data_IF_202893303895
#
_entry.id   IF_202893303895
#
_cell.length_a   1.000
_cell.length_b   1.000
_cell.length_c   1.000
_cell.angle_alpha   90.00
_cell.angle_beta   90.00
_cell.angle_gamma   90.00
#
_symmetry.space_group_name_H-M   'P 1'
#
loop_
_entity.id
_entity.type
_entity.pdbx_description
1 polymer ?
#
# COMPACT_ATOMS: atom_id res chain seq x y z
N UNK A 1 -15.30 19.59 14.71
CA UNK A 1 -14.58 18.10 14.82
C UNK A 1 -14.15 18.39 16.41
N UNK A 2 -15.24 17.93 17.00
CA UNK A 2 -14.98 17.54 18.18
C UNK A 2 -15.68 16.53 18.80
N UNK A 3 -16.62 15.87 18.53
CA UNK A 3 -17.43 15.27 19.00
C UNK A 3 -16.84 13.52 19.28
N UNK A 4 -15.89 13.38 19.45
CA UNK A 4 -15.14 12.04 19.55
C UNK A 4 -13.32 12.42 20.15
N UNK A 5 -13.38 13.38 20.64
CA UNK A 5 -12.53 14.50 21.15
C UNK A 5 -12.22 13.16 23.08
N UNK A 6 -13.42 13.77 23.48
CA UNK A 6 -12.54 13.41 25.00
C UNK A 6 -13.51 11.80 25.45
N UNK A 7 -13.47 10.91 24.11
CA UNK A 7 -13.90 9.84 24.28
C UNK A 7 -13.26 8.76 25.35
N UNK A 8 -13.41 8.08 26.16
CA UNK A 8 -12.65 7.20 27.13
C UNK A 8 -12.63 6.00 26.24
N UNK A 9 -11.38 4.89 26.59
CA UNK A 9 -10.96 3.47 26.07
C UNK A 9 -12.74 2.85 25.93
N UNK A 10 -13.13 2.32 26.49
CA UNK A 10 -14.30 1.84 26.64
C UNK A 10 -15.16 2.46 25.72
N UNK A 11 -15.43 3.41 25.20
CA UNK A 11 -16.00 4.11 24.26
C UNK A 11 -15.55 3.63 22.79
N UNK A 12 -13.71 3.67 22.73
CA UNK A 12 -13.39 3.20 21.47
C UNK A 12 -13.41 1.63 21.25
N UNK A 13 -13.44 1.29 22.33
CA UNK A 13 -13.45 -0.28 22.25
C UNK A 13 -14.53 -0.78 21.60
N UNK A 14 -16.39 0.16 21.20
CA UNK A 14 -17.21 0.05 20.61
C UNK A 14 -17.02 0.44 19.39
N UNK A 15 -15.96 0.91 19.54
CA UNK A 15 -16.35 1.18 17.54
C UNK A 15 -15.39 0.51 16.67
N UNK A 16 -16.17 -0.48 15.39
CA UNK A 16 -15.67 -1.26 14.47
C UNK A 16 -15.68 -0.17 13.59
N UNK A 17 -14.13 -0.42 13.09
CA UNK A 17 -13.27 0.08 12.33
C UNK A 17 -13.07 -0.85 10.82
N UNK A 18 -13.95 0.00 9.40
CA UNK A 18 -13.68 -1.00 8.42
C UNK A 18 -12.57 -0.02 7.51
N UNK A 19 -11.87 -0.72 6.77
CA UNK A 19 -11.14 -0.37 6.00
C UNK A 19 -10.52 -1.36 4.97
N UNK A 20 -10.40 -1.00 3.19
CA UNK A 20 -10.38 -1.15 2.17
C UNK A 20 -8.53 -1.30 1.58
N UNK A 21 -7.87 -2.51 1.88
CA UNK A 21 -6.55 -2.23 1.45
C UNK A 21 -6.04 -3.00 0.44
N UNK A 22 -5.24 -2.99 -0.64
CA UNK A 22 -4.65 -3.22 -1.83
C UNK A 22 -3.20 -4.18 -1.90
N UNK A 23 -2.96 -5.33 -1.57
CA UNK A 23 -1.92 -6.06 -1.39
C UNK A 23 -1.60 -6.81 -2.72
N UNK A 24 -0.35 -6.04 -3.15
CA UNK A 24 0.17 -6.33 -4.55
C UNK A 24 1.38 -7.66 -4.62
N UNK A 25 1.48 -8.31 -5.35
CA UNK A 25 2.80 -9.43 -5.64
C UNK A 25 3.91 -8.61 -5.58
N UNK A 26 3.98 -8.01 -6.75
CA UNK A 26 5.19 -7.09 -6.90
C UNK A 26 4.93 -5.82 -6.31
N UNK A 27 5.65 -5.30 -5.93
CA UNK A 27 5.53 -4.16 -5.66
C UNK A 27 6.48 -3.08 -6.70
N UNK A 28 5.77 -2.26 -6.88
CA UNK A 28 6.32 -1.50 -8.00
C UNK A 28 5.72 0.12 -7.13
N UNK A 29 5.48 0.33 -6.25
CA UNK A 29 5.14 1.77 -5.90
C UNK A 29 6.62 2.36 -5.50
N UNK A 30 7.97 1.88 -5.36
CA UNK A 30 8.93 2.63 -5.25
C UNK A 30 9.38 2.71 -6.62
N UNK A 31 9.68 4.09 -7.10
CA UNK A 31 10.54 4.13 -8.34
C UNK A 31 11.92 4.16 -8.56
N UNK A 32 12.02 3.18 -8.69
CA UNK A 32 13.73 2.69 -9.03
C UNK A 32 14.36 3.79 -9.85
N UNK A 33 15.33 4.66 -8.80
CA UNK A 33 15.60 5.64 -9.32
C UNK A 33 17.14 5.07 -9.69
N UNK A 34 16.87 4.21 -11.11
CA UNK A 34 18.44 3.89 -11.85
C UNK A 34 19.12 5.22 -12.14
N UNK A 35 19.97 5.69 -12.03
CA UNK A 35 21.24 6.84 -11.95
C UNK A 35 21.37 6.60 -13.49
N UNK A 36 21.25 6.51 -14.83
CA UNK A 36 21.79 6.37 -16.04
C UNK A 36 22.22 7.35 -16.59
N UNK A 37 23.41 7.47 -16.61
CA UNK A 37 24.01 8.44 -17.90
C UNK A 37 23.74 7.60 -19.64
N UNK A 38 23.28 8.83 -20.27
CA UNK A 38 22.15 8.74 -21.13
C UNK A 38 22.55 7.30 -21.77
N UNK A 39 23.67 6.52 -22.05
CA UNK A 39 23.72 5.85 -23.22
C UNK A 39 23.75 4.68 -22.96
N UNK A 40 23.54 3.51 -21.61
CA UNK A 40 23.02 2.49 -20.93
C UNK A 40 21.78 2.25 -20.99
N UNK A 41 20.48 2.94 -21.04
CA UNK A 41 19.62 3.05 -20.66
C UNK A 41 18.86 1.98 -21.19
N UNK A 42 19.52 1.18 -22.07
CA UNK A 42 18.77 0.28 -23.06
C UNK A 42 19.58 -1.14 -23.03
N UNK A 43 20.02 -1.63 -21.37
CA UNK A 43 20.63 -2.97 -21.04
C UNK A 43 19.35 -3.59 -20.66
N UNK A 44 19.37 -5.05 -20.82
CA UNK A 44 18.61 -5.50 -19.32
C UNK A 44 18.68 -5.39 -18.22
N UNK A 45 19.63 -5.38 -18.02
CA UNK A 45 20.01 -5.05 -16.75
C UNK A 45 19.34 -3.82 -16.25
N UNK A 46 19.28 -2.94 -16.80
CA UNK A 46 18.51 -1.59 -15.95
C UNK A 46 17.37 -1.79 -16.70
N UNK A 47 16.71 -2.51 -16.78
CA UNK A 47 15.45 -2.82 -17.09
C UNK A 47 14.78 -3.61 -16.13
N UNK A 48 13.82 -2.99 -15.12
CA UNK A 48 13.15 -3.80 -14.08
C UNK A 48 12.17 -4.29 -14.75
N UNK A 49 12.16 -5.46 -15.55
CA UNK A 49 10.68 -6.63 -15.94
C UNK A 49 9.09 -5.84 -15.01
N UNK A 50 8.66 -4.99 -16.24
CA UNK A 50 7.16 -4.81 -15.56
C UNK A 50 6.55 -5.87 -15.74
N UNK A 51 6.33 -6.90 -14.82
CA UNK A 51 4.86 -7.83 -15.13
C UNK A 51 3.45 -7.24 -15.93
N UNK A 52 2.85 -7.27 -16.58
CA UNK A 52 1.52 -7.24 -17.06
C UNK A 52 0.20 -7.27 -15.87
N UNK A 53 0.17 -6.30 -15.84
CA UNK A 53 -1.17 -6.66 -14.57
C UNK A 53 -0.67 -5.91 -13.16
N UNK A 54 0.95 -5.17 -13.40
CA UNK A 54 1.74 -5.41 -11.98
C UNK A 54 1.65 -6.47 -11.29
N UNK A 55 1.63 -7.74 -12.03
CA UNK A 55 1.76 -8.95 -11.22
C UNK A 55 0.65 -9.59 -10.52
N UNK A 56 -0.19 -9.16 -10.77
CA UNK A 56 -1.54 -9.12 -9.37
C UNK A 56 -1.70 -8.54 -8.35
N UNK A 57 -2.83 -8.69 -7.67
CA UNK A 57 -3.20 -7.54 -6.66
C UNK A 57 -4.28 -8.15 -6.17
N UNK A 58 -4.14 -8.28 -4.58
CA UNK A 58 -5.74 -8.68 -3.96
C UNK A 58 -6.13 -7.54 -3.19
N UNK A 59 -7.74 -7.48 -3.45
CA UNK A 59 -8.26 -5.95 -2.56
C UNK A 59 -8.66 -6.93 -1.57
N UNK A 60 -8.69 -6.42 -0.62
CA UNK A 60 -9.28 -6.94 0.90
C UNK A 60 -9.67 -6.24 1.82
N UNK A 61 -10.81 -6.31 1.81
CA UNK A 61 -11.69 -5.56 3.25
C UNK A 61 -11.74 -6.32 4.37
N UNK A 62 -11.63 -5.38 5.15
CA UNK A 62 -11.40 -6.06 6.99
C UNK A 62 -11.88 -4.75 7.61
N UNK A 63 -13.07 -5.65 8.86
CA UNK A 63 -12.89 -4.82 10.35
C UNK A 63 -12.31 -5.71 11.46
N UNK A 64 -11.65 -4.53 12.32
CA UNK A 64 -11.18 -4.47 13.20
C UNK A 64 -11.64 -3.70 14.74
N UNK A 65 -11.64 -3.91 15.82
CA UNK A 65 -12.17 -3.51 17.21
C UNK A 65 -11.13 -3.36 18.08
N UNK A 66 -11.07 -2.62 18.81
CA UNK A 66 -10.02 -2.61 20.08
C UNK A 66 -10.51 -3.92 20.99
N UNK A 67 -9.61 -4.61 21.64
CA UNK A 67 -9.73 -5.75 22.81
C UNK A 67 -9.30 -4.66 23.90
#
# INVERSE_FOLDING_TARGET
>A
MQEHKDWTLEQWKKVMWSDESRFTLFQIDGRIRLGSEAAEVIHPSCLVPTVQAYGGSAMIWGCLQLV
#
